data_IF_674078838013
#
_entry.id   IF_674078838013
#
_cell.length_a   1.000
_cell.length_b   1.000
_cell.length_c   1.000
_cell.angle_alpha   90.00
_cell.angle_beta   90.00
_cell.angle_gamma   90.00
#
_symmetry.space_group_name_H-M   'P 1'
#
loop_
_entity.id
_entity.type
_entity.pdbx_description
1 polymer ?
#
# COMPACT_ATOMS: atom_id res chain seq x y z
N UNK A 1 66.42 11.40 -56.47
CA UNK A 1 66.21 9.84 -56.32
C UNK A 1 64.82 9.61 -55.89
N UNK A 2 64.17 9.05 -55.68
CA UNK A 2 62.77 8.73 -55.22
C UNK A 2 63.09 7.42 -53.99
N UNK A 3 62.28 6.95 -52.88
CA UNK A 3 60.60 7.60 -53.18
C UNK A 3 59.89 7.65 -51.96
N UNK A 4 58.45 8.53 -52.12
CA UNK A 4 57.75 8.82 -50.35
C UNK A 4 56.93 7.36 -50.49
N UNK A 5 56.71 7.41 -48.84
CA UNK A 5 55.63 6.65 -48.69
C UNK A 5 54.73 7.54 -47.64
N UNK A 6 53.61 7.26 -48.09
CA UNK A 6 52.25 7.48 -47.62
C UNK A 6 51.95 6.95 -46.59
N UNK A 7 51.10 6.68 -45.43
CA UNK A 7 49.99 6.17 -44.76
C UNK A 7 49.71 6.87 -43.55
N UNK A 8 48.09 6.49 -42.77
CA UNK A 8 47.67 7.32 -42.74
C UNK A 8 47.07 8.06 -40.72
N UNK A 9 46.33 8.81 -40.86
CA UNK A 9 45.37 9.09 -39.80
C UNK A 9 44.47 7.84 -38.96
N UNK A 10 44.65 7.53 -38.19
CA UNK A 10 44.18 6.66 -37.12
C UNK A 10 44.71 6.32 -36.26
N UNK A 11 44.22 6.74 -34.48
CA UNK A 11 43.01 7.09 -33.94
C UNK A 11 43.15 7.94 -32.50
N UNK A 12 42.38 8.73 -32.40
CA UNK A 12 42.24 9.21 -30.70
C UNK A 12 41.58 7.83 -29.95
N UNK A 13 41.67 7.34 -29.27
CA UNK A 13 41.15 6.43 -28.36
C UNK A 13 41.99 5.27 -27.71
N UNK A 14 43.16 5.94 -27.26
CA UNK A 14 43.60 4.88 -26.68
C UNK A 14 44.10 6.07 -25.09
N UNK A 15 44.06 7.13 -25.20
CA UNK A 15 44.19 7.86 -24.05
C UNK A 15 43.29 8.57 -22.73
N UNK A 16 42.38 7.66 -22.96
CA UNK A 16 41.16 8.18 -22.03
C UNK A 16 40.87 6.53 -21.07
N UNK A 17 41.70 5.37 -21.37
CA UNK A 17 41.61 4.64 -20.81
C UNK A 17 42.05 4.04 -19.14
N UNK A 18 43.02 4.99 -19.09
CA UNK A 18 44.03 4.94 -17.77
C UNK A 18 44.10 5.57 -16.63
N UNK A 19 43.07 7.09 -16.72
CA UNK A 19 42.97 8.02 -15.93
C UNK A 19 41.51 7.98 -15.02
N UNK A 20 41.05 6.62 -15.55
CA UNK A 20 39.63 6.30 -14.27
C UNK A 20 39.84 4.99 -13.48
N UNK A 21 41.38 4.84 -13.01
CA UNK A 21 41.62 4.22 -12.20
C UNK A 21 42.47 4.62 -10.74
N UNK A 22 42.44 5.78 -10.48
CA UNK A 22 42.88 6.44 -9.40
C UNK A 22 42.24 7.75 -8.76
N UNK A 23 40.98 7.74 -9.34
CA UNK A 23 39.86 8.54 -8.48
C UNK A 23 38.67 8.11 -7.97
N UNK A 24 38.65 6.84 -7.80
CA UNK A 24 38.25 6.14 -6.81
C UNK A 24 38.87 5.84 -5.33
N UNK A 25 40.17 6.61 -5.06
CA UNK A 25 40.30 5.99 -3.87
C UNK A 25 40.53 6.94 -2.49
N UNK A 26 39.81 8.44 -2.93
CA UNK A 26 39.98 9.44 -1.67
C UNK A 26 39.11 10.00 -1.71
N UNK A 27 37.44 9.34 -1.40
CA UNK A 27 36.14 9.40 -0.70
C UNK A 27 35.31 7.95 0.23
N UNK A 28 35.86 8.60 1.47
CA UNK A 28 35.37 7.54 2.40
C UNK A 28 33.66 7.16 2.08
N UNK A 29 33.45 6.28 1.47
CA UNK A 29 32.16 5.78 1.82
C UNK A 29 32.23 4.63 2.48
N UNK A 30 32.20 4.72 4.34
CA UNK A 30 32.00 4.01 4.98
C UNK A 30 30.74 2.38 4.18
N UNK A 31 30.98 1.45 3.64
CA UNK A 31 30.46 0.27 3.55
C UNK A 31 29.85 -0.16 4.58
N UNK A 32 28.46 -0.04 5.16
CA UNK A 32 27.86 -0.39 6.25
C UNK A 32 28.78 -1.90 5.98
N UNK A 33 28.43 -2.64 7.49
CA UNK A 33 29.09 -3.74 7.61
C UNK A 33 28.33 -4.85 6.99
N UNK A 34 28.44 -5.61 6.05
CA UNK A 34 27.53 -7.21 6.02
C UNK A 34 26.98 -7.70 6.61
N UNK A 35 24.77 -7.66 6.74
CA UNK A 35 24.43 -8.47 7.49
C UNK A 35 25.00 -9.91 7.90
N UNK A 36 24.81 -9.91 9.21
CA UNK A 36 24.83 -11.52 9.39
C UNK A 36 24.25 -11.86 9.01
N UNK A 37 23.99 -13.25 8.49
CA UNK A 37 23.05 -14.20 7.57
C UNK A 37 23.81 -15.60 8.67
N UNK A 38 24.17 -16.01 10.17
CA UNK A 38 24.39 -17.03 10.19
C UNK A 38 23.06 -17.34 11.30
N UNK A 39 22.67 -18.03 10.77
CA UNK A 39 22.34 -19.84 11.20
C UNK A 39 21.93 -19.64 12.94
N UNK A 40 20.55 -18.82 13.20
CA UNK A 40 19.61 -19.50 14.99
C UNK A 40 18.38 -20.25 14.46
N UNK A 41 18.41 -21.37 14.62
CA UNK A 41 16.99 -21.66 14.19
C UNK A 41 16.05 -21.02 15.54
N UNK A 42 15.40 -20.14 15.00
CA UNK A 42 14.40 -19.88 15.43
C UNK A 42 13.04 -20.58 15.56
N UNK A 43 12.57 -21.50 16.29
CA UNK A 43 11.45 -22.07 16.59
C UNK A 43 10.54 -20.82 16.73
N UNK A 44 10.00 -20.49 15.89
CA UNK A 44 8.89 -19.37 15.50
C UNK A 44 7.18 -20.06 16.37
N UNK A 45 6.46 -20.00 16.76
CA UNK A 45 5.49 -21.14 17.71
C UNK A 45 4.59 -20.58 16.41
N UNK A 46 4.10 -21.89 16.49
CA UNK A 46 3.06 -22.43 15.78
C UNK A 46 1.87 -21.53 15.78
N UNK A 47 1.09 -20.74 15.17
CA UNK A 47 -0.53 -20.18 15.82
C UNK A 47 -0.93 -20.86 16.93
N UNK A 48 -1.00 -20.50 17.86
CA UNK A 48 -1.74 -20.68 18.81
C UNK A 48 -2.72 -20.52 19.61
N UNK A 49 -4.05 -21.06 18.40
CA UNK A 49 -5.41 -20.88 19.00
C UNK A 49 -6.43 -20.96 18.36
N UNK A 50 -6.23 -21.58 16.81
CA UNK A 50 -7.30 -22.26 15.58
C UNK A 50 -7.12 -23.31 15.62
N UNK A 51 -8.32 -24.40 15.31
CA UNK A 51 -8.15 -25.94 14.41
C UNK A 51 -7.24 -26.14 13.61
N UNK A 52 -6.50 -27.30 14.88
CA UNK A 52 -4.80 -28.03 14.25
C UNK A 52 -5.26 -28.56 13.02
N UNK A 53 -6.27 -28.81 12.51
CA UNK A 53 -6.61 -29.77 11.69
C UNK A 53 -6.38 -29.40 10.18
N UNK A 54 -6.33 -28.39 9.98
CA UNK A 54 -6.15 -27.80 8.51
C UNK A 54 -4.68 -26.94 8.41
N UNK A 55 -3.69 -26.77 9.29
CA UNK A 55 -2.74 -26.23 9.53
C UNK A 55 -1.34 -27.48 9.20
N UNK A 56 -0.65 -26.74 8.14
CA UNK A 56 0.73 -27.11 7.35
C UNK A 56 1.95 -26.73 7.44
N UNK A 57 2.73 -26.85 7.50
CA UNK A 57 3.97 -26.38 7.83
C UNK A 57 5.33 -27.13 6.78
N UNK A 58 5.46 -26.80 5.81
CA UNK A 58 6.79 -26.95 4.45
C UNK A 58 7.47 -25.77 4.65
N UNK A 59 9.33 -26.61 5.01
CA UNK A 59 9.90 -26.17 4.44
C UNK A 59 10.45 -26.52 3.19
N UNK A 60 11.28 -25.35 2.31
CA UNK A 60 11.78 -26.06 1.24
C UNK A 60 13.35 -25.46 1.21
N UNK A 61 14.23 -25.28 0.35
CA UNK A 61 15.52 -24.68 -0.31
C UNK A 61 15.16 -24.36 -1.15
N UNK A 62 15.35 -22.50 -2.03
CA UNK A 62 15.31 -22.06 -3.09
C UNK A 62 16.76 -21.92 -3.84
N UNK A 63 16.99 -22.24 -4.50
CA UNK A 63 18.37 -22.54 -5.06
C UNK A 63 18.43 -20.91 -5.72
N UNK A 64 19.42 -20.72 -5.98
CA UNK A 64 19.52 -18.96 -6.43
C UNK A 64 19.91 -18.92 -8.15
N UNK A 65 20.47 -20.71 -8.42
CA UNK A 65 20.82 -20.75 -9.79
C UNK A 65 19.63 -21.46 -10.63
N UNK A 66 18.51 -21.23 -9.87
CA UNK A 66 17.14 -21.82 -10.69
C UNK A 66 16.11 -20.86 -11.16
N UNK A 67 15.51 -20.63 -11.77
CA UNK A 67 14.44 -19.52 -11.84
C UNK A 67 13.09 -20.12 -11.34
N UNK A 68 11.85 -20.16 -11.38
CA UNK A 68 10.23 -20.63 -10.87
C UNK A 68 10.69 -21.94 -10.10
N UNK A 69 10.81 -22.50 -9.09
CA UNK A 69 10.80 -23.80 -8.51
C UNK A 69 9.88 -23.99 -7.77
N UNK A 70 9.13 -25.15 -7.71
CA UNK A 70 7.40 -25.73 -7.01
C UNK A 70 8.32 -25.64 -5.84
N UNK A 71 7.18 -25.36 -5.00
CA UNK A 71 7.78 -25.68 -3.36
C UNK A 71 7.02 -26.83 -2.71
N UNK A 72 6.41 -27.22 -3.33
CA UNK A 72 5.17 -28.37 -2.46
C UNK A 72 4.15 -28.04 -2.22
N UNK A 73 3.67 -26.76 -2.00
CA UNK A 73 2.16 -26.63 -1.37
C UNK A 73 1.48 -26.16 -2.12
N UNK A 74 0.71 -26.77 -1.79
CA UNK A 74 -0.23 -26.62 -3.02
C UNK A 74 -1.46 -25.90 -1.82
N UNK A 75 -2.05 -24.71 -2.72
CA UNK A 75 -2.83 -23.22 -1.99
C UNK A 75 -3.86 -23.77 -2.69
N UNK A 76 -4.67 -23.75 -1.76
CA UNK A 76 -6.86 -23.30 -1.84
C UNK A 76 -7.00 -22.35 -2.27
N UNK A 77 -7.83 -21.69 -2.75
CA UNK A 77 -8.56 -20.12 -2.46
C UNK A 77 -8.94 -20.02 -1.19
N UNK A 78 -8.09 -18.85 -0.50
CA UNK A 78 -8.20 -18.71 0.49
C UNK A 78 -7.04 -19.43 1.66
N UNK A 79 -6.64 -19.58 1.71
CA UNK A 79 -5.64 -20.53 2.22
C UNK A 79 -5.02 -19.35 2.82
N UNK A 80 -4.66 -19.17 4.32
CA UNK A 80 -3.73 -18.03 5.01
C UNK A 80 -2.36 -18.80 4.75
N UNK A 81 -1.46 -17.98 4.99
CA UNK A 81 0.06 -18.76 4.26
C UNK A 81 0.76 -17.51 5.04
N UNK A 82 1.79 -17.97 5.60
CA UNK A 82 2.90 -17.20 6.33
C UNK A 82 4.10 -17.64 6.00
N UNK A 83 4.86 -17.04 5.08
CA UNK A 83 6.36 -17.59 4.90
C UNK A 83 7.49 -16.66 5.34
N UNK A 84 8.36 -17.84 5.74
CA UNK A 84 9.30 -17.21 6.66
C UNK A 84 10.63 -17.36 5.74
N UNK A 85 11.54 -17.09 5.34
CA UNK A 85 12.94 -17.13 4.36
C UNK A 85 14.18 -16.05 5.57
N UNK A 86 14.93 -17.26 5.20
CA UNK A 86 16.59 -17.58 5.70
C UNK A 86 17.41 -17.94 4.56
N UNK A 87 19.32 -17.01 5.01
CA UNK A 87 19.67 -17.63 4.10
C UNK A 87 20.38 -16.36 3.67
N UNK A 88 21.32 -17.01 2.65
CA UNK A 88 21.89 -15.89 1.70
C UNK A 88 22.55 -16.43 -0.03
N UNK A 89 22.54 -15.76 -0.67
CA UNK A 89 23.22 -16.36 -1.84
C UNK A 89 23.59 -14.86 -2.76
N UNK A 90 24.24 -14.89 -3.58
CA UNK A 90 25.18 -14.26 -4.47
C UNK A 90 24.94 -14.43 -5.74
N UNK A 91 25.26 -13.11 -6.79
CA UNK A 91 25.69 -13.27 -7.80
C UNK A 91 26.75 -12.90 -8.77
N UNK A 92 27.93 -12.69 -7.31
CA UNK A 92 29.24 -12.08 -7.53
C UNK A 92 29.74 -12.73 -6.36
N UNK A 93 29.65 -13.80 -6.08
CA UNK A 93 30.73 -14.54 -4.72
C UNK A 93 31.59 -14.02 -4.50
N UNK A 94 32.55 -14.04 -5.83
CA UNK A 94 34.51 -13.44 -6.08
C UNK A 94 34.25 -12.08 -5.77
N UNK A 95 33.22 -11.34 -5.42
CA UNK A 95 33.46 -9.70 -5.26
C UNK A 95 33.12 -10.00 -3.74
N UNK A 96 32.52 -10.77 -2.89
CA UNK A 96 31.95 -10.75 -1.82
C UNK A 96 30.32 -10.06 -1.15
N UNK A 97 29.77 -10.01 -2.38
CA UNK A 97 28.79 -8.78 -2.65
C UNK A 97 27.58 -10.39 -2.06
N UNK A 98 26.74 -10.37 -0.66
CA UNK A 98 25.51 -10.91 -0.58
C UNK A 98 24.14 -10.91 -0.44
N UNK A 99 23.40 -11.54 -0.68
CA UNK A 99 21.85 -10.96 -0.84
C UNK A 99 21.15 -12.01 0.45
N UNK A 100 20.24 -11.52 0.99
CA UNK A 100 19.07 -12.08 2.13
C UNK A 100 17.78 -11.69 0.93
N UNK A 101 16.83 -13.03 1.44
CA UNK A 101 15.96 -13.02 1.13
C UNK A 101 15.04 -11.51 0.97
N UNK A 102 15.12 -10.43 1.09
CA UNK A 102 14.80 -9.01 1.24
C UNK A 102 15.68 -8.26 0.26
N UNK A 103 16.92 -9.14 -0.62
CA UNK A 103 17.39 -8.86 -1.82
C UNK A 103 17.77 -7.19 -1.62
N UNK A 104 18.68 -7.10 -2.67
CA UNK A 104 19.47 -5.40 -2.56
C UNK A 104 19.25 -4.74 -3.84
N UNK A 105 18.84 -3.89 -3.78
CA UNK A 105 18.16 -3.06 -4.98
C UNK A 105 19.54 -2.40 -6.30
N UNK A 106 20.67 -2.94 -5.59
CA UNK A 106 21.78 -2.65 -6.49
C UNK A 106 22.20 -3.45 -7.56
N UNK A 107 21.25 -4.66 -7.73
CA UNK A 107 21.78 -6.09 -8.70
C UNK A 107 20.65 -6.01 -9.73
N UNK A 108 20.58 -6.82 -10.75
CA UNK A 108 19.71 -6.92 -11.74
C UNK A 108 18.16 -7.72 -11.30
N UNK A 109 17.53 -7.60 -12.08
CA UNK A 109 16.01 -8.42 -11.27
C UNK A 109 15.49 -8.76 -12.85
N UNK A 110 14.66 -9.60 -12.66
CA UNK A 110 13.51 -10.17 -13.78
C UNK A 110 12.05 -9.82 -13.36
N UNK A 111 11.69 -9.56 -12.42
CA UNK A 111 10.96 -8.69 -12.76
C UNK A 111 10.67 -7.14 -11.70
N UNK A 112 10.17 -6.54 -13.04
CA UNK A 112 10.47 -4.80 -12.60
C UNK A 112 10.24 -4.42 -11.33
N UNK A 113 9.16 -4.93 -10.76
CA UNK A 113 8.49 -4.39 -10.02
C UNK A 113 8.69 -4.61 -8.57
N UNK A 114 9.55 -6.00 -8.48
CA UNK A 114 9.71 -6.80 -7.45
C UNK A 114 11.59 -6.14 -6.83
N UNK A 115 11.89 -6.30 -5.74
CA UNK A 115 13.44 -5.61 -5.22
C UNK A 115 14.01 -6.52 -6.09
N UNK A 116 15.23 -5.98 -6.76
CA UNK A 116 16.14 -6.59 -6.76
C UNK A 116 16.93 -7.82 -6.09
N UNK A 117 17.10 -9.10 -6.78
CA UNK A 117 18.22 -10.13 -5.63
C UNK A 117 16.66 -10.71 -4.55
N UNK A 118 15.37 -10.24 -4.44
CA UNK A 118 14.36 -10.70 -3.11
C UNK A 118 14.19 -12.05 -3.42
N UNK A 119 13.70 -12.49 -2.49
CA UNK A 119 12.20 -13.80 -2.48
C UNK A 119 11.48 -13.66 -3.09
N UNK A 120 10.83 -14.06 -4.00
CA UNK A 120 9.51 -13.76 -4.73
C UNK A 120 8.53 -15.17 -5.35
N UNK A 121 7.53 -14.78 -5.28
CA UNK A 121 6.77 -16.17 -4.95
C UNK A 121 5.35 -15.86 -6.47
N UNK A 122 4.92 -16.77 -6.55
CA UNK A 122 3.80 -17.15 -7.65
C UNK A 122 3.00 -17.86 -7.21
N UNK A 123 1.25 -18.18 -7.42
CA UNK A 123 0.70 -19.28 -7.80
C UNK A 123 0.20 -19.68 -8.76
N UNK A 124 0.47 -20.78 -9.02
CA UNK A 124 0.10 -21.66 -10.42
C UNK A 124 1.05 -20.85 -11.28
N UNK A 125 1.45 -21.39 -12.78
CA UNK A 125 2.30 -21.51 -13.60
C UNK A 125 2.03 -19.96 -14.08
N UNK A 126 1.10 -19.36 -13.97
CA UNK A 126 0.44 -18.26 -14.79
C UNK A 126 0.20 -17.21 -13.85
N UNK A 127 0.40 -17.46 -12.50
CA UNK A 127 0.32 -16.66 -11.78
C UNK A 127 1.10 -15.06 -11.75
N UNK A 128 0.59 -13.97 -10.87
CA UNK A 128 1.29 -12.72 -11.44
C UNK A 128 2.38 -13.02 -10.02
N UNK A 129 3.40 -12.41 -10.35
CA UNK A 129 5.18 -12.69 -9.54
C UNK A 129 4.18 -11.67 -8.26
N UNK A 130 5.08 -11.93 -7.14
CA UNK A 130 5.05 -11.03 -5.68
C UNK A 130 6.07 -11.22 -5.00
N UNK A 131 6.93 -10.21 -4.09
CA UNK A 131 7.85 -10.34 -3.58
C UNK A 131 7.60 -11.02 -1.97
N UNK A 132 8.14 -11.66 -1.81
CA UNK A 132 8.12 -12.58 -0.88
C UNK A 132 9.06 -11.67 0.88
N UNK A 133 10.54 -11.29 0.32
CA UNK A 133 11.04 -10.98 1.50
C UNK A 133 11.56 -11.75 2.18
N UNK A 134 12.43 -11.15 3.13
CA UNK A 134 12.19 -12.34 4.86
C UNK A 134 11.16 -12.98 5.54
N UNK A 135 9.77 -12.09 5.28
CA UNK A 135 8.53 -12.95 6.14
C UNK A 135 7.40 -12.05 5.02
N UNK A 136 6.72 -12.66 5.08
CA UNK A 136 5.39 -12.26 4.09
C UNK A 136 4.07 -13.33 5.03
N UNK A 137 3.27 -12.58 5.47
CA UNK A 137 1.91 -13.00 5.63
C UNK A 137 0.86 -12.99 4.31
N UNK A 138 0.18 -13.62 3.87
CA UNK A 138 -0.58 -13.46 2.78
C UNK A 138 -2.12 -14.69 2.65
N UNK A 139 -3.28 -13.96 2.34
CA UNK A 139 -4.14 -15.33 2.04
C UNK A 139 -3.89 -15.40 0.29
N UNK A 140 -3.87 -16.99 0.07
CA UNK A 140 -3.75 -17.33 -1.21
C UNK A 140 -5.39 -16.73 -2.23
N UNK A 141 -4.94 -15.49 -3.36
CA UNK A 141 -5.97 -15.33 -3.78
C UNK A 141 -6.81 -16.29 -5.02
N UNK A 142 -6.13 -17.80 -5.21
CA UNK A 142 -6.42 -17.85 -6.34
C UNK A 142 -6.08 -19.89 -5.73
N UNK A 143 -6.75 -20.92 -6.33
CA UNK A 143 -5.83 -22.23 -6.00
C UNK A 143 -4.52 -22.14 -6.99
N UNK A 144 -3.64 -23.03 -6.52
CA UNK A 144 -2.70 -23.75 -7.30
C UNK A 144 -1.22 -23.64 -6.29
N UNK A 145 0.08 -24.68 -7.30
CA UNK A 145 0.97 -24.69 -6.33
C UNK A 145 1.67 -23.41 -6.43
N UNK A 146 2.07 -23.31 -5.36
CA UNK A 146 3.26 -22.18 -4.88
C UNK A 146 4.84 -22.19 -5.74
N UNK A 147 5.03 -21.17 -6.53
CA UNK A 147 6.02 -21.56 -7.13
C UNK A 147 6.82 -20.35 -6.18
N UNK A 148 8.64 -20.53 -5.85
CA UNK A 148 9.44 -19.49 -5.63
C UNK A 148 10.66 -19.15 -6.76
N UNK A 149 10.95 -18.04 -6.48
CA UNK A 149 12.49 -17.80 -7.34
C UNK A 149 12.83 -16.38 -6.80
N UNK A 150 14.10 -16.88 -7.19
CA UNK A 150 15.04 -15.28 -7.04
C UNK A 150 14.83 -14.30 -7.70
N UNK A 151 14.55 -12.89 -7.38
CA UNK A 151 14.23 -11.95 -8.68
C UNK A 151 15.55 -11.41 -9.39
N UNK A 152 16.84 -12.17 -9.89
CA UNK A 152 17.25 -12.51 -10.35
C UNK A 152 17.03 -12.14 -12.01
N UNK A 153 17.83 -11.67 -12.86
CA UNK A 153 17.18 -12.01 -14.17
C UNK A 153 17.65 -13.39 -14.89
N UNK A 154 16.68 -13.55 -15.65
CA UNK A 154 16.26 -15.86 -15.42
C UNK A 154 17.76 -16.33 -16.59
N UNK A 155 18.06 -15.50 -17.38
CA UNK A 155 18.98 -15.44 -18.29
C UNK A 155 20.72 -15.92 -17.96
N UNK A 156 20.62 -14.84 -17.04
CA UNK A 156 22.11 -15.38 -15.78
C UNK A 156 22.40 -16.34 -15.02
N UNK A 157 21.21 -16.80 -14.17
CA UNK A 157 21.70 -17.66 -13.36
C UNK A 157 22.43 -18.48 -13.19
N UNK A 158 23.14 -18.91 -14.10
CA UNK A 158 24.15 -19.95 -13.81
C UNK A 158 25.83 -19.51 -13.01
N UNK A 159 26.04 -18.01 -12.72
CA UNK A 159 26.80 -17.12 -12.07
C UNK A 159 26.35 -16.99 -10.52
N UNK A 160 24.73 -17.54 -10.42
CA UNK A 160 24.44 -17.41 -8.76
C UNK A 160 24.91 -18.32 -7.93
N UNK A 161 25.13 -18.53 -6.66
CA UNK A 161 26.23 -19.26 -6.06
C UNK A 161 24.70 -19.09 -4.32
N UNK A 162 24.65 -19.79 -3.76
CA UNK A 162 24.02 -19.71 -2.73
C UNK A 162 22.55 -20.39 -2.32
N UNK A 163 21.75 -20.00 -1.35
CA UNK A 163 20.19 -20.62 -1.79
C UNK A 163 19.22 -19.87 -0.04
N UNK A 164 18.10 -19.82 -0.06
CA UNK A 164 17.58 -19.02 0.58
C UNK A 164 16.75 -20.77 1.14
N UNK A 165 16.64 -20.93 2.29
CA UNK A 165 15.69 -21.38 3.20
C UNK A 165 14.20 -21.25 3.21
N UNK A 166 13.44 -21.42 3.02
CA UNK A 166 11.80 -20.84 3.02
C UNK A 166 10.77 -21.73 3.88
N UNK A 167 10.41 -21.73 5.18
CA UNK A 167 9.04 -21.76 5.43
C UNK A 167 8.27 -21.44 5.46
N UNK A 168 7.05 -22.20 5.01
CA UNK A 168 5.38 -22.08 4.31
C UNK A 168 5.00 -22.90 5.70
N UNK A 169 4.06 -22.02 6.39
CA UNK A 169 3.06 -22.08 7.43
C UNK A 169 1.88 -21.62 6.55
N UNK A 170 0.73 -22.78 6.27
CA UNK A 170 -0.45 -22.75 5.86
C UNK A 170 -1.54 -23.14 6.37
N UNK A 171 -2.74 -22.32 6.64
CA UNK A 171 -3.97 -22.95 6.78
C UNK A 171 -5.25 -22.85 6.05
N UNK A 172 -5.41 -24.30 5.82
CA UNK A 172 -6.53 -24.32 4.56
C UNK A 172 -8.12 -24.11 5.19
N UNK A 173 -8.53 -23.56 3.76
CA UNK A 173 -10.20 -23.20 4.80
C UNK A 173 -11.14 -24.67 4.98
N UNK A 174 -11.40 -24.86 6.36
CA UNK A 174 -12.15 -25.49 6.48
C UNK A 174 -13.19 -26.38 4.50
N UNK A 175 -13.38 -27.64 4.66
CA UNK A 175 -13.76 -28.23 3.33
C UNK A 175 -15.69 -27.78 3.75
N UNK A 176 -16.39 -26.34 3.86
CA UNK A 176 -17.62 -27.33 3.59
C UNK A 176 -18.17 -28.18 2.73
N UNK A 177 -18.68 -29.70 3.52
CA UNK A 177 -18.86 -30.32 2.39
C UNK A 177 -20.25 -29.88 2.36
N UNK A 178 -20.99 -29.81 1.07
CA UNK A 178 -22.20 -29.32 0.98
C UNK A 178 -22.92 -30.39 2.01
N UNK A 179 -24.10 -30.30 2.23
CA UNK A 179 -25.19 -31.12 2.99
C UNK A 179 -25.58 -31.88 2.10
N UNK A 180 -25.47 -33.41 1.44
CA UNK A 180 -26.20 -34.26 1.10
C UNK A 180 -27.67 -33.82 1.39
N UNK A 181 -28.45 -33.56 0.08
CA UNK A 181 -30.30 -33.53 -0.16
C UNK A 181 -30.87 -34.83 1.04
N UNK A 182 -31.37 -34.51 2.20
CA UNK A 182 -32.39 -35.16 3.09
C UNK A 182 -33.65 -34.39 3.13
N UNK A 183 -34.83 -34.48 2.43
CA UNK A 183 -36.23 -33.91 3.02
C UNK A 183 -36.48 -34.52 4.07
N UNK A 184 -36.69 -33.30 5.33
CA UNK A 184 -37.74 -33.90 6.15
C UNK A 184 -38.41 -32.65 6.63
N UNK A 185 -39.63 -32.00 7.16
CA UNK A 185 -40.52 -30.88 7.08
C UNK A 185 -40.31 -29.81 7.32
N UNK A 186 -40.44 -28.86 7.46
CA UNK A 186 -40.18 -27.32 7.94
C UNK A 186 -40.97 -27.38 9.51
N UNK A 187 -40.58 -27.67 10.52
CA UNK A 187 -41.10 -27.09 12.02
C UNK A 187 -41.21 -25.23 11.99
N UNK A 188 -41.84 -24.10 11.73
CA UNK A 188 -41.89 -22.99 12.29
C UNK A 188 -41.46 -22.75 13.21
N UNK A 189 -40.02 -22.33 13.64
CA UNK A 189 -40.07 -21.54 14.87
C UNK A 189 -39.01 -20.62 14.46
N UNK A 190 -39.60 -18.97 14.26
CA UNK A 190 -39.29 -18.22 14.18
C UNK A 190 -38.06 -17.66 14.94
N UNK A 191 -36.68 -17.87 14.82
CA UNK A 191 -35.72 -17.38 15.68
C UNK A 191 -35.35 -16.18 14.67
N UNK A 192 -35.92 -15.13 16.00
CA UNK A 192 -35.20 -13.53 15.56
C UNK A 192 -33.43 -13.32 15.08
N UNK A 193 -33.32 -13.04 14.19
CA UNK A 193 -32.23 -13.09 13.79
C UNK A 193 -31.60 -11.44 14.25
N UNK A 194 -30.96 -11.11 15.41
CA UNK A 194 -30.50 -10.35 15.26
C UNK A 194 -29.07 -10.39 14.74
N UNK A 195 -29.67 -8.84 13.47
CA UNK A 195 -28.30 -8.69 13.03
C UNK A 195 -28.36 -7.55 13.77
N UNK A 196 -26.82 -7.75 14.14
CA UNK A 196 -26.57 -6.57 14.81
C UNK A 196 -25.70 -6.16 13.63
N UNK A 197 -26.53 -4.42 13.68
CA UNK A 197 -25.62 -3.81 12.37
C UNK A 197 -24.51 -3.26 12.60
N UNK A 198 -23.24 -3.95 11.96
CA UNK A 198 -22.39 -3.08 12.43
C UNK A 198 -21.99 -1.94 12.65
N UNK A 199 -21.27 -1.26 13.41
CA UNK A 199 -21.36 0.05 14.01
C UNK A 199 -20.62 0.98 13.15
N UNK A 200 -21.00 2.20 12.22
CA UNK A 200 -20.35 2.93 11.08
C UNK A 200 -20.36 3.86 11.53
N UNK A 201 -19.03 4.60 11.83
CA UNK A 201 -18.99 5.99 12.13
C UNK A 201 -17.93 6.84 11.09
N UNK A 202 -18.54 7.55 10.84
CA UNK A 202 -17.55 8.91 10.04
C UNK A 202 -17.03 10.30 9.92
N UNK A 203 -15.93 10.69 10.29
CA UNK A 203 -15.78 12.16 9.91
C UNK A 203 -15.57 12.50 9.12
N UNK A 204 -16.03 13.99 8.66
CA UNK A 204 -16.48 14.06 7.09
C UNK A 204 -16.16 15.50 7.26
N UNK A 205 -15.09 16.14 6.94
CA UNK A 205 -14.65 17.28 6.74
C UNK A 205 -13.89 18.07 5.00
N UNK A 206 -14.87 19.25 5.03
CA UNK A 206 -14.39 19.93 3.92
C UNK A 206 -14.18 21.41 3.93
N UNK A 207 -13.01 21.39 3.48
CA UNK A 207 -12.05 23.51 3.87
C UNK A 207 -12.29 23.69 2.24
N UNK A 208 -13.16 25.03 1.84
CA UNK A 208 -13.11 25.75 0.83
C UNK A 208 -12.45 27.00 1.22
N UNK A 209 -12.94 27.85 2.23
CA UNK A 209 -12.77 29.54 2.05
C UNK A 209 -11.41 29.84 3.24
N UNK A 210 -10.41 29.52 2.40
CA UNK A 210 -8.70 29.96 3.01
C UNK A 210 -8.80 31.63 2.72
N UNK A 211 -7.99 31.94 3.33
CA UNK A 211 -7.42 33.61 3.50
C UNK A 211 -6.94 33.74 2.54
N UNK A 212 -5.87 32.52 1.48
CA UNK A 212 -5.21 32.91 0.17
C UNK A 212 -5.90 32.05 -0.67
N UNK A 213 -7.01 32.07 -0.93
CA UNK A 213 -8.14 31.16 -2.00
C UNK A 213 -9.35 30.31 -1.85
N UNK A 214 -10.60 30.76 -2.17
CA UNK A 214 -11.27 29.60 -2.30
C UNK A 214 -11.20 28.96 -3.06
N UNK A 215 -11.41 27.25 -2.57
CA UNK A 215 -11.68 26.08 -3.51
C UNK A 215 -13.40 25.78 -3.41
N UNK A 216 -13.40 25.95 -4.79
CA UNK A 216 -15.10 25.70 -5.01
C UNK A 216 -15.25 24.36 -4.83
N UNK A 217 -14.78 23.22 -5.03
CA UNK A 217 -15.30 21.74 -4.61
C UNK A 217 -15.79 21.39 -3.04
N UNK A 218 -14.58 21.68 -1.72
CA UNK A 218 -14.77 20.45 -0.97
C UNK A 218 -16.07 21.14 0.00
N UNK A 219 -16.46 22.24 -0.03
CA UNK A 219 -17.80 21.85 0.65
C UNK A 219 -18.39 21.25 0.36
N UNK A 220 -19.26 21.20 -1.09
CA UNK A 220 -19.92 20.23 -1.63
C UNK A 220 -19.40 18.78 -1.14
N UNK A 221 -18.22 18.22 -2.03
CA UNK A 221 -17.48 16.97 -1.59
C UNK A 221 -17.76 16.44 -0.64
N UNK A 222 -17.52 17.44 0.76
CA UNK A 222 -18.17 16.76 1.97
C UNK A 222 -19.78 16.62 2.42
N UNK A 223 -20.09 17.44 2.15
CA UNK A 223 -21.76 17.92 2.25
C UNK A 223 -22.09 16.29 1.18
N UNK A 224 -22.08 16.10 0.24
CA UNK A 224 -22.39 15.00 -0.53
C UNK A 224 -22.13 13.92 -0.07
N UNK A 225 -20.54 13.25 0.57
CA UNK A 225 -20.15 12.59 1.66
C UNK A 225 -21.02 11.94 2.28
N UNK A 226 -21.01 12.95 3.07
CA UNK A 226 -22.09 12.77 4.60
C UNK A 226 -23.32 12.37 3.62
N UNK A 227 -23.82 12.94 3.27
CA UNK A 227 -25.33 13.09 3.30
C UNK A 227 -25.60 11.27 2.67
N UNK A 228 -24.62 10.80 1.76
CA UNK A 228 -24.27 9.32 1.08
C UNK A 228 -24.04 8.23 2.19
N UNK A 229 -23.05 8.97 3.17
CA UNK A 229 -22.64 7.83 4.16
C UNK A 229 -24.08 7.65 4.94
N UNK A 230 -24.47 8.51 5.88
CA UNK A 230 -25.88 8.72 5.93
C UNK A 230 -26.89 7.32 6.13
N UNK A 231 -26.95 7.64 4.26
CA UNK A 231 -27.70 6.61 3.61
C UNK A 231 -27.20 4.96 3.22
N UNK A 232 -25.89 5.33 3.63
CA UNK A 232 -25.33 3.74 4.04
C UNK A 232 -25.15 3.20 5.25
N UNK A 233 -25.65 4.54 6.23
CA UNK A 233 -25.46 3.62 8.02
C UNK A 233 -24.61 4.26 8.56
N UNK A 234 -24.03 4.77 8.27
CA UNK A 234 -22.79 5.79 8.61
C UNK A 234 -23.22 6.99 9.91
N UNK A 235 -22.57 6.93 11.06
CA UNK A 235 -23.50 8.24 12.09
C UNK A 235 -22.01 8.77 11.82
N UNK A 236 -22.49 10.16 11.07
CA UNK A 236 -21.38 10.90 10.34
C UNK A 236 -21.46 12.20 11.03
N UNK A 237 -20.13 12.56 11.54
CA UNK A 237 -19.90 14.26 12.02
C UNK A 237 -19.21 14.79 10.90
N UNK A 238 -20.11 15.85 10.58
CA UNK A 238 -19.82 16.70 9.26
C UNK A 238 -19.00 18.17 10.03
N UNK A 239 -17.94 18.35 9.08
CA UNK A 239 -17.29 19.82 8.90
C UNK A 239 -16.91 20.46 8.44
N UNK A 240 -17.42 21.56 7.95
CA UNK A 240 -17.02 22.76 7.11
C UNK A 240 -16.83 23.67 7.09
N UNK A 241 -15.26 24.14 6.68
CA UNK A 241 -14.22 25.41 6.57
C UNK A 241 -13.94 25.35 8.24
N UNK A 242 -13.51 24.57 8.70
CA UNK A 242 -13.53 23.85 10.03
C UNK A 242 -11.43 24.60 10.43
N UNK A 243 -11.41 25.24 11.33
CA UNK A 243 -10.35 26.06 11.96
C UNK A 243 -9.57 24.43 12.54
N UNK A 244 -8.33 25.14 12.96
CA UNK A 244 -8.13 23.84 13.46
C UNK A 244 -8.18 23.05 14.85
N UNK A 245 -8.94 24.28 15.98
CA UNK A 245 -9.24 24.07 17.13
C UNK A 245 -10.63 22.67 16.76
N UNK A 246 -11.27 23.53 15.46
CA UNK A 246 -12.76 22.58 15.63
C UNK A 246 -12.28 20.98 14.78
N UNK A 247 -11.17 21.00 13.65
CA UNK A 247 -10.53 19.73 13.48
C UNK A 247 -10.17 19.17 14.84
N UNK A 248 -9.40 19.45 15.18
CA UNK A 248 -8.44 18.85 16.10
C UNK A 248 -9.49 18.61 17.44
N UNK A 249 -10.82 19.21 17.85
CA UNK A 249 -12.00 18.64 18.35
C UNK A 249 -12.75 17.28 17.74
N UNK A 250 -13.00 17.61 16.47
CA UNK A 250 -13.93 16.74 15.96
C UNK A 250 -13.16 15.33 15.51
N UNK A 251 -11.63 15.30 15.54
CA UNK A 251 -10.71 14.27 15.48
C UNK A 251 -10.67 13.50 17.07
N UNK A 252 -10.55 14.32 18.22
CA UNK A 252 -10.78 13.75 19.57
C UNK A 252 -12.01 12.74 19.09
N UNK A 253 -13.59 13.32 19.33
CA UNK A 253 -14.70 13.26 19.25
C UNK A 253 -15.11 11.92 18.69
N UNK A 254 -14.73 11.92 16.94
CA UNK A 254 -14.31 10.44 16.04
C UNK A 254 -13.78 9.41 16.72
N UNK A 255 -12.42 9.64 17.41
CA UNK A 255 -11.74 8.44 18.06
C UNK A 255 -12.53 8.00 18.86
N UNK A 256 -13.01 8.86 20.22
CA UNK A 256 -14.03 8.73 21.12
C UNK A 256 -15.24 7.64 20.89
N UNK A 257 -15.88 7.85 19.56
CA UNK A 257 -17.02 7.75 19.52
C UNK A 257 -16.79 6.12 18.46
N UNK A 258 -15.46 5.86 17.84
CA UNK A 258 -14.88 4.66 17.69
C UNK A 258 -14.93 3.66 18.67
N UNK A 259 -14.02 3.99 19.84
CA UNK A 259 -14.21 2.83 20.26
C UNK A 259 -14.83 1.78 21.03
N UNK A 260 -15.95 2.41 20.75
CA UNK A 260 -16.96 1.20 20.55
C UNK A 260 -17.25 -0.34 19.67
N UNK A 261 -16.34 -0.13 18.96
CA UNK A 261 -15.96 -0.80 17.71
C UNK A 261 -16.39 -0.58 16.41
N UNK A 262 -16.52 -1.87 15.50
CA UNK A 262 -17.04 -1.07 13.81
C UNK A 262 -16.38 -0.54 12.90
N UNK A 263 -16.86 0.21 11.87
CA UNK A 263 -15.52 0.55 10.69
C UNK A 263 -15.60 2.38 11.19
N UNK A 264 -14.82 2.74 11.08
CA UNK A 264 -14.08 4.20 11.30
C UNK A 264 -14.05 4.86 9.73
N UNK A 265 -14.50 5.67 9.48
CA UNK A 265 -14.17 6.82 7.77
C UNK A 265 -13.94 8.00 8.15
N UNK A 266 -12.63 8.38 7.80
CA UNK A 266 -12.19 9.73 7.80
C UNK A 266 -12.27 10.06 6.17
N UNK A 267 -13.03 11.29 5.89
CA UNK A 267 -12.70 11.52 4.80
C UNK A 267 -12.25 13.34 5.04
N UNK A 268 -11.55 13.91 4.16
CA UNK A 268 -11.11 15.31 3.77
C UNK A 268 -11.11 15.78 2.06
N UNK A 269 -11.29 16.64 1.79
CA UNK A 269 -11.10 17.32 1.10
C UNK A 269 -10.52 19.02 1.49
N UNK A 270 -9.79 19.22 0.62
CA UNK A 270 -9.45 20.90 0.47
C UNK A 270 -7.70 21.00 0.58
N UNK A 271 -6.89 22.10 0.58
CA UNK A 271 -5.75 21.81 0.75
C UNK A 271 -4.97 20.75 2.29
N UNK A 272 -3.75 19.85 1.57
CA UNK A 272 -2.82 19.34 2.22
C UNK A 272 -1.80 19.64 1.87
N UNK A 273 -0.49 19.53 2.69
CA UNK A 273 0.51 19.53 2.36
C UNK A 273 1.78 18.40 3.06
N UNK A 274 2.77 18.12 2.35
CA UNK A 274 3.67 17.42 2.35
C UNK A 274 4.90 18.31 3.43
N UNK A 275 5.18 17.92 4.71
CA UNK A 275 6.65 18.41 5.62
C UNK A 275 7.54 17.47 5.88
N UNK A 276 8.46 16.77 5.53
CA UNK A 276 9.54 16.31 5.67
C UNK A 276 9.13 14.64 5.88
N UNK A 277 8.42 14.04 4.70
CA UNK A 277 7.58 12.64 4.40
C UNK A 277 6.26 12.83 5.23
N UNK A 278 6.13 13.88 6.42
CA UNK A 278 4.55 13.96 6.83
C UNK A 278 3.49 14.52 6.04
N UNK A 279 2.55 14.45 6.77
CA UNK A 279 1.10 14.59 5.39
C UNK A 279 0.51 15.56 6.74
N UNK A 280 0.29 16.84 6.15
CA UNK A 280 -0.65 17.80 7.11
C UNK A 280 -2.09 18.49 6.18
N UNK A 281 -2.88 18.11 6.92
CA UNK A 281 -4.30 18.97 6.12
C UNK A 281 -4.37 20.42 7.08
N UNK A 282 -5.01 21.19 5.94
CA UNK A 282 -4.74 22.79 6.24
C UNK A 282 -6.36 23.36 6.73
N UNK A 283 -6.31 24.06 8.19
CA UNK A 283 -7.12 24.51 8.47
C UNK A 283 -7.62 25.27 7.31
N UNK A 284 -9.23 25.93 7.96
CA UNK A 284 -9.47 27.70 7.50
C UNK A 284 -8.53 28.68 8.57
N UNK A 285 -8.58 29.77 7.68
CA UNK A 285 -8.17 30.90 8.76
C UNK A 285 -5.98 30.48 9.38
N UNK A 286 -5.70 29.13 9.01
CA UNK A 286 -4.39 28.72 8.89
C UNK A 286 -3.47 30.03 8.65
N UNK A 287 -2.66 30.54 8.74
CA UNK A 287 -1.14 31.31 8.56
C UNK A 287 -0.77 30.78 8.20
N UNK A 288 0.24 30.69 6.95
CA UNK A 288 0.71 29.69 6.84
C UNK A 288 2.35 30.56 5.83
N UNK A 289 3.11 30.72 6.02
CA UNK A 289 4.20 31.69 5.65
C UNK A 289 5.03 30.91 5.43
N UNK A 290 5.98 29.97 6.34
CA UNK A 290 6.95 28.73 6.53
C UNK A 290 6.73 27.33 6.86
N UNK A 291 7.25 26.55 6.16
CA UNK A 291 7.02 25.04 6.03
C UNK A 291 7.45 24.65 7.44
N UNK A 292 7.67 25.13 8.89
CA UNK A 292 7.80 25.34 10.50
C UNK A 292 6.09 25.79 10.83
N UNK A 293 5.74 26.64 9.78
CA UNK A 293 3.94 26.92 9.99
C UNK A 293 3.25 25.68 9.88
N UNK A 294 3.37 25.21 9.39
CA UNK A 294 2.39 23.75 8.34
C UNK A 294 3.00 22.72 9.79
N UNK A 295 3.43 22.59 10.09
CA UNK A 295 4.17 21.70 11.73
C UNK A 295 3.33 22.25 12.69
N UNK A 296 2.96 23.32 13.13
CA UNK A 296 2.45 23.88 13.89
C UNK A 296 0.36 24.54 14.05
N UNK A 297 0.36 24.69 12.84
CA UNK A 297 -0.78 25.09 12.45
C UNK A 297 -1.95 24.10 11.52
N UNK A 298 -1.05 23.45 11.17
CA UNK A 298 -1.34 22.17 10.28
C UNK A 298 -1.99 20.99 11.12
N UNK A 299 -3.13 20.30 10.41
CA UNK A 299 -3.41 19.00 11.58
C UNK A 299 -2.63 17.87 10.91
N UNK A 300 -1.88 17.59 11.72
CA UNK A 300 -1.51 15.69 10.73
C UNK A 300 -2.18 14.86 10.96
N UNK A 301 -2.09 14.32 9.77
CA UNK A 301 -2.30 13.11 9.59
C UNK A 301 -2.62 11.95 10.53
N UNK A 302 -1.05 11.45 10.57
CA UNK A 302 -1.05 11.01 11.97
C UNK A 302 -1.81 10.71 13.31
N UNK A 303 -2.33 11.94 13.79
CA UNK A 303 -3.24 12.22 15.16
C UNK A 303 -4.41 11.32 14.44
N UNK A 304 -5.04 11.54 13.18
CA UNK A 304 -6.17 10.61 12.66
C UNK A 304 -6.24 9.20 12.80
N UNK A 305 -4.74 8.80 12.22
CA UNK A 305 -4.51 7.28 12.29
C UNK A 305 -3.82 6.61 13.67
N UNK A 306 -3.83 7.81 14.70
CA UNK A 306 -3.08 7.49 16.35
C UNK A 306 -5.10 6.87 16.87
N UNK A 307 -5.76 7.81 16.55
CA UNK A 307 -7.18 7.90 17.46
C UNK A 307 -7.79 6.87 16.43
N UNK A 308 -7.70 6.25 15.28
CA UNK A 308 -8.33 5.07 14.53
C UNK A 308 -7.35 3.94 15.18
N UNK A 309 -5.84 3.70 15.28
CA UNK A 309 -5.17 2.64 15.90
C UNK A 309 -5.91 2.33 17.48
N UNK A 310 -5.66 3.92 18.54
CA UNK A 310 -6.65 3.35 19.98
C UNK A 310 -7.71 2.87 20.01
N UNK A 311 -8.51 3.23 19.17
CA UNK A 311 -9.66 2.58 19.13
C UNK A 311 -9.92 1.24 19.02
N UNK A 312 -9.13 0.78 18.09
CA UNK A 312 -8.66 -1.04 18.16
C UNK A 312 -10.07 -1.59 17.46
N UNK A 313 -10.70 -0.69 16.42
CA UNK A 313 -11.53 -1.12 15.84
C UNK A 313 -11.32 -2.00 13.97
N UNK A 314 -12.53 -2.51 13.72
CA UNK A 314 -12.11 -3.61 12.85
C UNK A 314 -11.72 -3.30 11.24
N UNK A 315 -12.16 -2.18 11.44
CA UNK A 315 -11.68 -1.74 10.08
C UNK A 315 -11.39 0.00 10.25
N UNK A 316 -10.41 0.85 9.24
CA UNK A 316 -10.51 2.32 8.93
C UNK A 316 -10.16 2.53 7.44
N UNK A 317 -11.11 3.79 7.41
CA UNK A 317 -11.21 3.80 5.79
C UNK A 317 -10.81 5.61 6.03
N UNK A 318 -9.67 6.19 5.28
CA UNK A 318 -9.12 7.46 5.38
C UNK A 318 -8.83 7.56 3.66
N UNK A 319 -10.03 9.10 3.39
CA UNK A 319 -10.39 9.18 2.43
C UNK A 319 -9.67 10.86 2.30
N UNK A 320 -8.44 11.07 1.60
CA UNK A 320 -7.84 12.77 1.26
C UNK A 320 -7.86 13.02 -0.16
N UNK A 321 -9.35 13.76 -0.30
CA UNK A 321 -8.81 14.13 -1.86
C UNK A 321 -8.74 15.80 -1.37
N UNK A 322 -7.39 15.46 -0.96
CA UNK A 322 -6.47 16.80 -1.13
C UNK A 322 -4.93 16.54 -1.11
N UNK A 323 -4.51 17.76 -2.73
CA UNK A 323 -3.46 17.85 -3.10
C UNK A 323 -3.43 18.99 -4.06
N UNK A 324 -4.55 19.79 -3.43
CA UNK A 324 -4.82 21.02 -4.81
C UNK A 324 -3.65 21.88 -4.72
N UNK A 325 -2.98 22.12 -5.67
CA UNK A 325 -1.92 23.03 -5.61
C UNK A 325 -1.66 23.62 -4.13
N UNK A 326 -0.40 23.59 -3.71
CA UNK A 326 0.12 23.89 -2.37
C UNK A 326 0.10 25.61 -2.64
N UNK A 327 -0.65 26.53 -1.87
CA UNK A 327 -0.62 27.91 -2.68
C UNK A 327 0.62 28.66 -1.78
N UNK A 328 0.94 27.45 -0.41
CA UNK A 328 2.34 28.23 -0.05
C UNK A 328 3.74 27.76 -0.62
N UNK A 329 3.55 26.97 -1.32
CA UNK A 329 4.58 26.41 -2.63
C UNK A 329 5.90 27.35 -2.43
N UNK A 330 5.23 28.52 -2.90
CA UNK A 330 6.09 29.61 -3.24
C UNK A 330 7.22 30.36 -2.60
N UNK A 331 6.39 29.99 -1.66
CA UNK A 331 6.85 30.69 -0.09
C UNK A 331 8.50 29.34 0.37
N UNK A 332 8.35 28.49 0.38
CA UNK A 332 9.04 27.06 0.84
C UNK A 332 9.96 26.59 -0.24
N UNK A 333 11.41 26.63 -0.13
CA UNK A 333 12.53 26.72 -1.01
C UNK A 333 12.48 25.04 -1.65
N UNK A 334 11.47 24.12 -0.95
CA UNK A 334 11.73 22.64 -1.76
C UNK A 334 10.64 21.94 -1.46
N UNK A 335 9.61 23.02 -1.62
CA UNK A 335 7.99 21.77 -1.41
C UNK A 335 7.81 20.91 -2.35
N UNK A 336 7.43 19.59 -2.10
CA UNK A 336 7.40 18.81 -2.58
C UNK A 336 5.61 18.93 -2.88
N UNK A 337 5.01 18.63 -4.30
CA UNK A 337 3.79 18.85 -4.51
C UNK A 337 3.08 17.69 -4.05
N UNK A 338 1.81 17.51 -3.66
CA UNK A 338 1.20 16.81 -3.15
C UNK A 338 1.32 15.97 -1.63
N UNK A 339 0.72 14.85 -1.57
CA UNK A 339 1.03 14.09 0.12
C UNK A 339 1.56 12.99 -0.10
N UNK A 340 2.45 12.65 0.98
CA UNK A 340 3.21 11.35 0.90
C UNK A 340 2.60 10.15 0.96
N UNK A 341 2.62 9.18 0.99
CA UNK A 341 2.38 7.79 0.97
C UNK A 341 2.48 7.43 2.56
N UNK A 342 1.51 7.42 3.43
CA UNK A 342 1.50 6.70 4.49
C UNK A 342 1.82 5.33 4.56
N UNK A 343 2.91 4.44 5.09
CA UNK A 343 3.20 2.93 5.12
C UNK A 343 3.22 2.76 6.10
N UNK A 344 4.05 3.32 7.43
CA UNK A 344 4.27 2.57 8.87
C UNK A 344 3.49 3.40 10.01
N UNK A 345 2.80 4.33 9.52
CA UNK A 345 1.91 5.07 10.79
C UNK A 345 0.48 4.35 10.94
N UNK A 346 0.41 3.88 9.98
CA UNK A 346 -1.10 3.22 9.57
C UNK A 346 -1.43 1.89 10.48
N UNK A 347 -2.73 1.79 11.00
CA UNK A 347 -2.91 0.71 11.98
C UNK A 347 -3.02 -0.20 11.18
N UNK A 348 -2.96 -1.88 11.57
CA UNK A 348 -3.48 -2.91 11.09
C UNK A 348 -4.85 -2.33 10.69
N UNK A 349 -5.61 -3.09 9.50
CA UNK A 349 -7.16 -2.90 9.29
C UNK A 349 -7.40 -1.75 8.96
N UNK A 350 -6.16 -0.94 7.86
CA UNK A 350 -6.33 0.73 7.67
C UNK A 350 -6.42 0.06 5.74
N UNK A 351 -7.37 0.84 5.54
CA UNK A 351 -6.95 1.45 4.31
C UNK A 351 -7.11 3.34 3.72
N UNK A 352 -6.60 3.33 2.98
CA UNK A 352 -5.11 4.86 2.90
C UNK A 352 -6.27 5.25 1.36
N UNK A 353 -6.98 5.91 0.79
CA UNK A 353 -7.18 6.15 -0.73
C UNK A 353 -6.81 8.01 -1.07
N UNK A 354 -6.45 8.03 -1.86
CA UNK A 354 -5.97 9.62 -2.33
C UNK A 354 -6.14 9.69 -3.44
N UNK A 355 -6.82 11.19 -3.84
CA UNK A 355 -7.61 11.87 -4.86
C UNK A 355 -6.73 11.29 -6.10
N UNK A 356 -4.87 11.57 -5.57
CA UNK A 356 -4.24 11.27 -6.85
C UNK A 356 -3.29 10.83 -6.03
N UNK A 357 -2.32 10.24 -7.14
CA UNK A 357 -1.07 9.90 -6.91
C UNK A 357 0.04 10.85 -6.18
N UNK A 358 0.75 10.09 -5.03
CA UNK A 358 1.39 10.92 -4.41
C UNK A 358 2.80 12.04 -4.95
N UNK A 359 2.98 13.23 -4.76
CA UNK A 359 3.68 14.21 -5.67
C UNK A 359 3.03 14.80 -6.78
N UNK A 360 1.73 14.22 -6.98
CA UNK A 360 0.65 15.29 -7.74
C UNK A 360 -0.10 16.15 -7.19
N UNK A 361 -1.21 16.75 -8.49
CA UNK A 361 -2.69 17.39 -8.32
C UNK A 361 -3.66 17.00 -8.65
N UNK A 362 -4.50 16.63 -7.86
CA UNK A 362 -5.66 16.50 -7.93
C UNK A 362 -6.85 17.70 -8.93
N UNK A 363 -7.50 17.52 -10.04
CA UNK A 363 -8.54 18.61 -11.19
C UNK A 363 -9.52 19.15 -9.97
N UNK A 364 -9.75 19.83 -10.35
CA UNK A 364 -10.98 20.76 -9.29
C UNK A 364 -12.00 20.81 -10.76
N UNK A 365 -12.08 20.60 -11.98
CA UNK A 365 -13.05 20.36 -12.58
C UNK A 365 -14.13 21.17 -12.35
N UNK A 366 -15.28 21.22 -13.56
CA UNK A 366 -16.13 22.61 -13.58
C UNK A 366 -17.32 22.06 -13.30
N UNK A 367 -17.76 21.19 -12.35
CA UNK A 367 -19.30 20.29 -11.46
C UNK A 367 -19.12 20.90 -10.55
N UNK A 368 -19.91 20.92 -10.12
CA UNK A 368 -20.07 20.77 -8.43
C UNK A 368 -19.28 20.68 -7.33
N UNK A 369 -18.41 19.08 -7.65
CA UNK A 369 -17.91 18.15 -6.35
C UNK A 369 -16.47 17.81 -7.77
N UNK A 370 -16.05 18.07 -6.62
CA UNK A 370 -14.35 17.53 -6.89
C UNK A 370 -14.37 16.24 -8.33
N UNK A 371 -13.76 15.52 -9.50
CA UNK A 371 -13.60 14.95 -10.17
C UNK A 371 -13.53 13.59 -9.83
N UNK A 372 -12.99 13.21 -8.24
CA UNK A 372 -12.21 11.81 -7.43
C UNK A 372 -13.50 11.95 -6.74
N UNK A 373 -14.16 12.76 -6.04
CA UNK A 373 -15.74 12.77 -5.29
C UNK A 373 -16.67 12.44 -6.18
N UNK A 374 -17.02 12.86 -7.23
CA UNK A 374 -17.95 12.44 -8.04
C UNK A 374 -18.27 10.93 -8.67
N UNK A 375 -16.30 10.34 -8.86
CA UNK A 375 -16.61 8.91 -9.28
C UNK A 375 -16.87 8.06 -7.77
N UNK A 376 -16.40 8.47 -6.68
CA UNK A 376 -16.33 7.95 -5.27
C UNK A 376 -17.91 8.02 -5.00
N UNK A 377 -18.85 8.91 -5.28
CA UNK A 377 -20.15 8.97 -4.60
C UNK A 377 -20.76 7.60 -5.85
N UNK A 378 -20.92 7.87 -7.00
CA UNK A 378 -21.54 7.09 -8.13
C UNK A 378 -21.01 5.50 -7.82
N UNK A 379 -19.87 4.83 -6.86
CA UNK A 379 -19.22 3.57 -6.55
C UNK A 379 -19.75 3.25 -5.14
N UNK A 380 -20.09 4.13 -4.70
CA UNK A 380 -20.22 3.58 -2.74
C UNK A 380 -21.63 3.11 -2.67
N UNK A 381 -22.06 3.39 -3.47
CA UNK A 381 -24.11 3.07 -3.28
C UNK A 381 -24.15 1.82 -4.39
N UNK A 382 -23.43 1.59 -5.16
CA UNK A 382 -23.53 0.35 -6.20
C UNK A 382 -23.26 -1.29 -5.31
N UNK A 383 -24.53 -1.74 -4.96
CA UNK A 383 -24.27 -3.02 -4.09
C UNK A 383 -23.42 -4.20 -4.32
N UNK A 384 -23.27 -4.54 -3.21
CA UNK A 384 -21.99 -5.80 -3.51
C UNK A 384 -20.72 -5.44 -4.27
N UNK A 385 -20.62 -4.51 -4.21
CA UNK A 385 -18.74 -4.17 -4.62
C UNK A 385 -18.33 -3.89 -3.27
N UNK A 386 -16.79 -4.72 -3.21
CA UNK A 386 -16.26 -4.65 -1.95
C UNK A 386 -15.49 -3.08 -2.35
N UNK A 387 -15.02 -2.67 -0.96
CA UNK A 387 -14.16 -1.42 -0.84
C UNK A 387 -13.47 -1.27 -1.98
N UNK A 388 -12.39 -2.66 -2.36
CA UNK A 388 -11.58 -2.51 -3.31
C UNK A 388 -12.02 -2.02 -4.68
N UNK A 389 -12.88 -2.87 -4.60
CA UNK A 389 -13.64 -2.56 -5.97
C UNK A 389 -14.33 -1.46 -6.65
N UNK A 390 -14.79 -0.78 -5.33
CA UNK A 390 -15.30 0.74 -5.93
C UNK A 390 -13.83 1.87 -5.58
N UNK A 391 -13.27 1.50 -5.15
CA UNK A 391 -12.22 2.12 -5.28
C UNK A 391 -11.22 2.35 -6.77
N UNK A 392 -10.97 0.66 -7.08
CA UNK A 392 -10.61 0.67 -8.70
C UNK A 392 -11.50 0.74 -9.84
N UNK A 393 -13.04 1.04 -9.45
CA UNK A 393 -13.45 1.87 -10.36
C UNK A 393 -13.84 3.05 -10.35
N UNK A 394 -13.16 4.00 -9.09
CA UNK A 394 -13.10 5.32 -9.13
C UNK A 394 -11.94 6.00 -9.75
N UNK A 395 -10.29 4.82 -9.74
CA UNK A 395 -9.24 4.97 -10.45
C UNK A 395 -9.61 5.13 -11.97
N UNK A 396 -10.35 3.89 -12.72
CA UNK A 396 -10.42 3.67 -13.76
C UNK A 396 -11.23 4.68 -14.45
N UNK A 397 -12.22 5.03 -13.19
CA UNK A 397 -13.54 6.31 -13.91
C UNK A 397 -12.58 7.73 -14.23
N UNK A 398 -11.50 8.05 -13.28
CA UNK A 398 -11.01 9.41 -12.92
C UNK A 398 -9.89 9.25 -14.13
N UNK A 399 -8.75 8.17 -14.36
CA UNK A 399 -8.14 7.95 -15.49
C UNK A 399 -8.76 8.59 -16.68
N UNK A 400 -9.97 7.88 -16.56
CA UNK A 400 -10.53 7.85 -18.12
C UNK A 400 -11.24 9.23 -18.46
N UNK A 401 -11.31 10.11 -17.42
CA UNK A 401 -11.82 12.20 -17.99
C UNK A 401 -10.61 12.60 -17.77
N UNK A 402 -9.69 11.96 -17.00
CA UNK A 402 -8.91 12.93 -17.09
C UNK A 402 -7.47 12.46 -18.31
N UNK A 403 -7.65 11.40 -18.82
CA UNK A 403 -6.95 10.97 -19.81
C UNK A 403 -5.64 10.54 -19.41
N UNK A 404 -5.56 9.99 -17.78
CA UNK A 404 -4.54 9.66 -17.38
C UNK A 404 -3.86 10.77 -16.58
N UNK A 405 -4.28 12.08 -16.81
CA UNK A 405 -3.51 13.25 -15.79
C UNK A 405 -3.73 13.02 -14.47
N UNK A 406 -4.65 12.36 -14.19
CA UNK A 406 -5.44 12.02 -12.40
C UNK A 406 -4.91 10.73 -12.51
N UNK A 407 -4.27 10.34 -11.36
CA UNK A 407 -4.14 8.80 -11.09
C UNK A 407 -4.30 8.19 -9.51
N UNK A 408 -5.66 8.46 -9.05
CA UNK A 408 -5.94 7.94 -8.14
C UNK A 408 -5.25 7.10 -7.30
N UNK A 409 -4.64 6.89 -6.16
CA UNK A 409 -4.01 6.09 -5.26
C UNK A 409 -4.77 5.43 -3.85
N UNK A 410 -4.43 3.91 -3.88
CA UNK A 410 -4.64 3.17 -2.44
C UNK A 410 -3.94 2.35 -1.42
N UNK A 411 -3.91 2.62 -0.26
CA UNK A 411 -2.74 1.07 -0.06
C UNK A 411 -3.73 0.60 1.13
N UNK A 412 -3.76 -0.07 1.24
CA UNK A 412 -4.35 -1.36 2.35
C UNK A 412 -3.43 -2.18 2.79
N UNK A 413 -3.84 -2.36 4.75
CA UNK A 413 -3.62 -3.28 4.87
C UNK A 413 -5.28 -4.21 5.85
N UNK A 414 -5.90 -3.89 5.53
CA UNK A 414 -7.34 -4.53 5.72
C UNK A 414 -7.39 -5.48 4.87
N UNK A 415 -7.46 -6.92 5.49
CA UNK A 415 -8.03 -8.12 4.72
C UNK A 415 -9.11 -8.84 5.11
N UNK A 416 -9.81 -7.90 5.42
CA UNK A 416 -11.38 -8.48 5.40
C UNK A 416 -12.44 -8.26 4.35
N UNK A 417 -13.51 -8.21 4.17
CA UNK A 417 -14.58 -7.58 3.42
C UNK A 417 -15.32 -6.67 3.55
N UNK A 418 -15.17 -5.14 3.43
CA UNK A 418 -16.03 -4.65 3.56
C UNK A 418 -17.13 -4.15 2.01
N UNK A 419 -18.03 -3.81 2.55
CA UNK A 419 -19.01 -2.96 1.01
C UNK A 419 -19.78 -2.07 1.94
N UNK A 420 -19.98 -1.41 1.28
CA UNK A 420 -21.13 -0.13 1.54
C UNK A 420 -22.46 -0.08 1.39
N UNK A 421 -22.72 -0.90 0.18
CA UNK A 421 -24.12 -1.62 0.15
C UNK A 421 -23.80 -3.41 0.29
N UNK A 422 -24.49 -3.91 1.03
CA UNK A 422 -24.68 -5.41 0.70
C UNK A 422 -25.99 -5.67 0.59
N UNK A 423 -26.31 -6.71 0.13
CA UNK A 423 -28.10 -6.79 -0.18
C UNK A 423 -28.06 -8.27 0.29
N UNK A 424 -28.99 -8.62 1.58
CA UNK A 424 -29.33 -9.64 1.49
C UNK A 424 -29.49 -10.85 0.45
N UNK A 425 -28.43 -11.72 0.53
CA UNK A 425 -28.74 -12.84 -0.76
C UNK A 425 -29.90 -13.80 -0.28
#
# INVERSE_FOLDING_TARGET
>A
MKPRIHEPRYTRSCLFFLLILHMVLMTGCVFSPSKSYDGARVNYIAYRGLDSAHAATQTVTVEANKAWQPSGVELQENSKVKILAMGKWSPWPALNIWSGPEGNPKAGKEVPWITSSALMAKIGENGKPFEIGNEREFQATEQGLLYLAINDPFGYLSDNTGSLQVTIHTISPASETPPTSVSAPVSTAAAARNTTTQKRTALVIGNSHYDVGVLRNPANDAQDIARTLEQLGFHVTLSIDATQEQMETAISEFGRSLYLGGVGLFYYAGHGVQVDGENYLIPVRARIESESDVRYRGVHVGQILGKMGEARNGFNVIILDACRDNPFARSFRSSTRGLAVVRDAAPQGTLIAYATSPGNVASDGDESNGLYTKHLLQNMVTPNLSIEQVFKRVLQGVERETNGKQTPWTSSSFSGDFYFVRNAS
#
